data_IF_199147490157
#
_entry.id   IF_199147490157
#
_cell.length_a   1.000
_cell.length_b   1.000
_cell.length_c   1.000
_cell.angle_alpha   90.00
_cell.angle_beta   90.00
_cell.angle_gamma   90.00
#
_symmetry.space_group_name_H-M   'P 1'
#
loop_
_entity.id
_entity.type
_entity.pdbx_description
1 polymer ?
#
# COMPACT_ATOMS: atom_id res chain seq x y z
N UNK A 1 6.73 -15.72 8.02
CA UNK A 1 7.39 -14.26 7.16
C UNK A 1 6.38 -13.44 8.06
N UNK A 2 7.26 -12.43 8.51
CA UNK A 2 6.96 -11.13 9.34
C UNK A 2 6.64 -9.95 8.46
N UNK A 3 5.54 -9.40 8.77
CA UNK A 3 4.97 -8.01 8.14
C UNK A 3 4.82 -7.00 9.46
N UNK A 4 5.53 -5.90 8.77
CA UNK A 4 5.52 -4.76 9.95
C UNK A 4 4.50 -3.45 9.52
N UNK A 5 2.95 -3.31 10.13
CA UNK A 5 2.00 -2.33 9.70
C UNK A 5 2.66 -1.03 10.39
N UNK A 6 2.52 -0.19 9.25
CA UNK A 6 2.72 1.51 10.40
C UNK A 6 1.23 1.79 10.36
N UNK A 7 0.37 2.12 11.35
CA UNK A 7 -0.75 2.20 12.05
C UNK A 7 -0.76 3.56 11.59
N UNK A 8 -1.47 4.68 10.75
CA UNK A 8 -1.77 6.07 10.72
C UNK A 8 -2.72 6.28 11.64
N UNK A 9 -3.64 5.77 12.56
CA UNK A 9 -4.53 5.96 13.30
C UNK A 9 -5.93 6.03 12.57
N UNK A 10 -5.78 5.01 11.27
CA UNK A 10 -7.08 5.12 10.82
C UNK A 10 -8.01 3.42 11.89
N UNK A 11 -9.71 3.62 11.61
CA UNK A 11 -10.31 2.98 12.22
C UNK A 11 -9.99 1.40 11.53
N UNK A 12 -10.05 1.59 10.06
CA UNK A 12 -10.14 0.02 9.14
C UNK A 12 -8.23 -0.39 9.49
N UNK A 13 -7.59 0.33 9.88
CA UNK A 13 -6.16 -0.51 10.07
C UNK A 13 -6.28 -1.98 10.77
N UNK A 14 -7.23 -2.11 11.49
CA UNK A 14 -7.12 -3.67 11.79
C UNK A 14 -8.01 -4.73 10.95
N UNK A 15 -8.72 -4.17 10.26
CA UNK A 15 -9.56 -5.11 9.17
C UNK A 15 -8.00 -5.61 7.89
N UNK A 16 -7.09 -4.56 7.59
CA UNK A 16 -6.04 -4.94 7.21
C UNK A 16 -5.03 -6.05 7.45
N UNK A 17 -4.73 -5.47 8.83
CA UNK A 17 -3.96 -6.94 9.50
C UNK A 17 -4.70 -8.07 9.60
N UNK A 18 -6.44 -8.31 9.76
CA UNK A 18 -6.75 -9.42 9.60
C UNK A 18 -6.44 -9.86 8.20
N UNK A 19 -6.74 -9.24 6.75
CA UNK A 19 -6.60 -9.41 5.78
C UNK A 19 -4.97 -10.01 5.35
N UNK A 20 -3.96 -9.26 5.97
CA UNK A 20 -2.56 -10.03 6.16
C UNK A 20 -3.07 -11.15 6.91
N UNK A 21 -3.07 -11.53 8.12
CA UNK A 21 -2.54 -12.78 8.92
C UNK A 21 -3.81 -13.61 8.29
N UNK A 22 -4.53 -13.50 7.50
CA UNK A 22 -5.46 -14.72 7.12
C UNK A 22 -4.60 -15.20 5.44
N UNK A 23 -3.23 -14.65 5.02
CA UNK A 23 -2.53 -15.13 4.12
C UNK A 23 -1.75 -16.07 4.62
N UNK A 24 -1.45 -17.14 3.31
CA UNK A 24 -0.53 -18.17 3.34
C UNK A 24 0.45 -17.67 2.13
N UNK A 25 1.89 -17.46 2.28
CA UNK A 25 2.13 -17.02 1.24
C UNK A 25 3.19 -18.70 0.98
N UNK A 26 3.85 -18.48 -0.56
CA UNK A 26 4.39 -19.65 -0.80
C UNK A 26 6.12 -19.51 0.06
N UNK A 27 6.69 -20.63 1.08
CA UNK A 27 7.81 -20.73 1.16
C UNK A 27 9.04 -20.91 -0.01
N UNK A 28 9.99 -20.61 0.72
CA UNK A 28 11.42 -20.87 0.19
C UNK A 28 11.53 -21.96 -0.78
N UNK A 29 10.71 -23.04 -0.78
CA UNK A 29 10.85 -24.24 -1.02
C UNK A 29 9.90 -24.81 -2.64
N UNK A 30 8.96 -23.85 -2.42
CA UNK A 30 7.42 -23.78 -3.40
C UNK A 30 6.41 -24.81 -2.73
N UNK A 31 6.50 -25.30 -1.84
CA UNK A 31 6.32 -26.73 -1.72
C UNK A 31 5.02 -26.51 -0.41
N UNK A 32 5.71 -25.65 0.81
CA UNK A 32 5.16 -25.24 2.21
C UNK A 32 4.80 -23.60 1.94
N UNK A 33 3.81 -23.33 2.82
CA UNK A 33 2.66 -22.17 2.56
C UNK A 33 3.15 -21.73 4.25
N UNK A 34 3.98 -20.62 4.37
CA UNK A 34 4.26 -19.73 5.85
C UNK A 34 2.96 -18.93 6.09
N UNK A 35 3.13 -19.03 7.07
CA UNK A 35 1.89 -18.21 8.02
C UNK A 35 2.74 -16.46 7.82
N UNK A 36 1.76 -15.79 7.29
CA UNK A 36 1.70 -14.30 7.85
C UNK A 36 2.00 -13.95 9.13
N UNK A 37 3.03 -13.30 10.09
CA UNK A 37 3.18 -12.79 11.17
C UNK A 37 3.01 -11.17 11.24
N UNK A 38 2.15 -10.85 11.87
CA UNK A 38 2.00 -9.19 11.70
C UNK A 38 2.22 -8.24 13.17
N UNK A 39 3.42 -7.73 13.16
CA UNK A 39 3.56 -6.73 13.67
C UNK A 39 2.95 -5.22 13.85
N UNK A 40 1.96 -4.61 14.96
CA UNK A 40 1.67 -3.42 14.33
C UNK A 40 2.05 -2.18 15.02
N UNK A 41 3.04 -0.93 15.21
CA UNK A 41 3.07 -0.19 15.34
C UNK A 41 2.78 1.29 15.01
N UNK A 42 2.74 2.12 16.13
CA UNK A 42 1.98 3.55 15.29
C UNK A 42 2.79 4.21 14.61
N UNK A 43 2.10 5.23 13.87
CA UNK A 43 3.65 5.91 13.17
C UNK A 43 4.38 6.99 14.15
N UNK A 44 3.64 6.82 15.22
CA UNK A 44 4.49 7.57 16.32
C UNK A 44 5.69 7.02 17.25
N UNK A 45 5.82 4.99 16.56
CA UNK A 45 7.23 4.80 16.39
C UNK A 45 8.71 5.39 16.07
N UNK A 46 9.93 5.31 16.58
CA UNK A 46 10.98 5.26 15.83
C UNK A 46 11.68 4.63 14.80
N UNK A 47 12.21 5.52 13.76
CA UNK A 47 12.64 4.23 12.64
C UNK A 47 14.07 3.03 13.31
N UNK A 48 14.32 3.06 14.49
CA UNK A 48 15.50 2.13 15.22
C UNK A 48 13.80 1.19 15.74
N UNK A 49 12.72 1.48 16.15
CA UNK A 49 12.15 0.51 16.43
C UNK A 49 11.63 -0.38 15.40
N UNK A 50 10.94 0.44 13.96
CA UNK A 50 11.19 -0.09 12.83
C UNK A 50 12.24 -1.31 12.11
N UNK A 51 13.45 -0.58 12.59
CA UNK A 51 14.84 -1.32 12.19
C UNK A 51 14.96 -3.11 12.96
N UNK A 52 14.32 -2.66 14.41
CA UNK A 52 14.54 -4.03 15.38
C UNK A 52 13.18 -4.88 14.86
N UNK A 53 12.50 -4.44 14.40
CA UNK A 53 11.07 -5.58 13.95
C UNK A 53 11.88 -6.28 12.80
N UNK A 54 12.71 -6.11 11.94
CA UNK A 54 13.70 -6.64 10.92
C UNK A 54 12.39 -7.36 9.80
N UNK A 55 11.61 -6.52 9.56
CA UNK A 55 10.59 -7.10 8.52
C UNK A 55 10.66 -7.60 7.65
N UNK A 56 9.96 -8.50 6.97
CA UNK A 56 10.12 -9.21 5.21
C UNK A 56 9.81 -7.90 4.71
N UNK A 57 8.19 -7.44 4.84
CA UNK A 57 7.47 -6.32 4.24
C UNK A 57 7.15 -5.26 5.41
N UNK A 58 6.58 -3.86 4.42
CA UNK A 58 6.16 -2.95 5.76
C UNK A 58 4.23 -2.91 4.70
N UNK A 59 3.78 -2.43 5.33
CA UNK A 59 2.48 -2.20 4.82
C UNK A 59 2.16 -1.17 5.44
N UNK A 60 2.08 0.19 5.11
CA UNK A 60 1.57 2.05 5.81
C UNK A 60 -0.04 1.77 5.09
N UNK A 61 -0.65 2.12 6.70
CA UNK A 61 -2.16 1.74 6.61
C UNK A 61 -2.96 3.33 6.19
N UNK A 62 -3.93 3.13 5.94
CA UNK A 62 -4.75 4.05 5.97
C UNK A 62 -4.92 5.22 7.05
N UNK A 63 -4.87 6.32 6.87
CA UNK A 63 -4.94 7.80 8.21
C UNK A 63 -5.54 8.59 7.72
N UNK A 64 -6.08 9.90 8.28
CA UNK A 64 -6.87 10.94 8.74
C UNK A 64 -5.43 11.84 8.52
N UNK A 65 -6.03 12.94 7.54
CA UNK A 65 -4.53 14.37 7.29
C UNK A 65 -4.34 14.20 6.29
N UNK A 66 -2.83 14.88 5.73
CA UNK A 66 -2.61 15.51 4.76
C UNK A 66 -0.92 14.90 5.01
N UNK A 67 -0.26 14.38 3.84
CA UNK A 67 1.33 13.69 3.67
C UNK A 67 2.23 14.77 3.96
N UNK A 68 2.04 16.15 3.82
CA UNK A 68 3.25 17.02 4.13
C UNK A 68 3.10 17.52 5.86
N UNK A 69 1.82 17.13 6.67
CA UNK A 69 2.07 16.85 7.63
C UNK A 69 2.69 16.16 8.85
N UNK A 70 4.08 16.29 9.72
CA UNK A 70 4.67 15.27 9.80
C UNK A 70 3.52 14.43 11.34
N UNK A 71 3.09 15.44 11.64
CA UNK A 71 2.07 14.87 12.97
C UNK A 71 0.96 13.81 12.04
N UNK A 72 0.48 13.93 11.08
CA UNK A 72 -0.45 12.70 10.37
C UNK A 72 0.66 11.59 10.24
N UNK A 73 1.65 12.00 9.64
CA UNK A 73 2.22 10.77 8.83
C UNK A 73 3.43 10.34 9.63
N UNK A 74 3.51 10.75 10.96
CA UNK A 74 4.81 10.23 11.64
C UNK A 74 5.97 9.74 11.04
N UNK A 75 6.42 8.25 11.65
CA UNK A 75 7.88 7.94 10.96
C UNK A 75 7.63 7.41 9.25
N UNK A 76 5.82 7.62 8.95
CA UNK A 76 6.05 7.05 7.52
C UNK A 76 6.49 7.62 6.67
N UNK A 77 7.11 8.72 6.46
CA UNK A 77 7.68 8.82 5.83
C UNK A 77 9.43 8.89 5.73
N UNK A 78 9.85 8.81 6.61
CA UNK A 78 11.26 8.34 6.96
C UNK A 78 11.42 6.43 6.60
N UNK A 79 10.23 5.98 7.00
CA UNK A 79 10.27 4.34 6.43
C UNK A 79 10.19 4.35 5.19
N UNK A 80 9.57 5.27 4.16
CA UNK A 80 9.55 5.53 3.09
C UNK A 80 10.68 5.85 2.32
N UNK A 81 11.53 6.46 3.12
CA UNK A 81 12.75 6.69 2.88
C UNK A 81 14.21 6.01 3.07
N UNK A 82 14.07 5.47 4.19
CA UNK A 82 14.88 4.59 4.42
C UNK A 82 14.82 3.32 4.57
N UNK A 83 13.78 2.74 4.53
CA UNK A 83 13.53 1.33 4.69
C UNK A 83 12.87 0.88 3.28
N UNK A 84 12.04 1.25 2.69
CA UNK A 84 11.02 1.12 1.47
C UNK A 84 11.94 0.89 0.18
N UNK A 85 13.22 0.94 0.29
CA UNK A 85 14.32 1.34 -0.82
C UNK A 85 14.85 -0.85 -1.06
N UNK A 86 14.70 -1.13 -0.23
CA UNK A 86 15.03 -2.71 -0.02
C UNK A 86 13.89 -3.82 0.83
N UNK A 87 13.71 -3.07 1.55
CA UNK A 87 11.90 -3.94 2.14
C UNK A 87 10.79 -3.58 0.99
N UNK A 88 9.97 -4.85 0.77
CA UNK A 88 8.83 -4.35 0.13
C UNK A 88 8.14 -3.90 0.94
N UNK A 89 7.20 -2.77 0.28
CA UNK A 89 6.66 -1.73 1.00
C UNK A 89 5.12 -1.29 0.17
N UNK A 90 3.99 -1.52 0.55
CA UNK A 90 2.63 -1.81 0.42
C UNK A 90 2.10 -0.38 1.62
N UNK A 91 1.54 0.41 0.23
CA UNK A 91 1.26 1.75 1.03
C UNK A 91 -0.67 2.02 0.70
N UNK A 92 -1.64 2.18 1.54
CA UNK A 92 -2.60 2.72 0.98
C UNK A 92 -3.58 3.52 1.65
N UNK A 93 -4.18 4.20 0.67
CA UNK A 93 -4.65 5.75 0.85
C UNK A 93 -3.99 6.38 1.17
N UNK A 94 -3.84 7.00 2.68
CA UNK A 94 -2.59 8.08 3.20
C UNK A 94 -1.21 7.24 2.57
N UNK A 95 -1.25 5.93 2.78
CA UNK A 95 0.00 5.63 2.33
C UNK A 95 0.53 5.83 0.85
N UNK A 96 -0.12 6.04 -0.58
CA UNK A 96 0.04 6.10 -1.48
C UNK A 96 0.41 7.40 -2.00
N UNK A 97 -0.60 8.43 -0.89
CA UNK A 97 0.09 10.14 -1.05
C UNK A 97 1.29 10.09 -0.09
N UNK A 98 1.91 9.95 0.83
CA UNK A 98 2.70 9.72 1.53
C UNK A 98 4.14 9.72 0.58
N UNK A 99 3.75 8.27 0.17
CA UNK A 99 4.66 8.06 -1.20
C UNK A 99 4.59 8.97 -2.15
N UNK A 100 3.69 9.48 -2.92
CA UNK A 100 3.80 10.73 -3.75
C UNK A 100 4.39 11.79 -3.48
N UNK A 101 3.91 12.43 -2.19
CA UNK A 101 4.82 13.28 -1.48
C UNK A 101 6.13 13.29 -1.04
N UNK A 102 6.48 12.35 -0.48
CA UNK A 102 8.27 11.73 -0.29
C UNK A 102 9.22 11.61 -1.24
N UNK A 103 8.64 11.15 -2.48
CA UNK A 103 9.20 11.45 -3.34
C UNK A 103 9.00 12.75 -4.47
N UNK A 104 8.49 13.38 -3.92
CA UNK A 104 8.29 15.03 -4.58
C UNK A 104 7.53 15.19 -5.42
N UNK A 105 5.79 14.16 -5.49
CA UNK A 105 5.22 14.59 -6.56
C UNK A 105 4.03 15.22 -5.50
N UNK A 106 3.14 15.89 -6.01
CA UNK A 106 2.01 16.80 -5.29
C UNK A 106 0.19 15.87 -4.61
N UNK A 107 0.36 16.42 -3.49
CA UNK A 107 -0.98 15.64 -3.42
C UNK A 107 -2.18 17.15 -2.73
N UNK A 108 -3.46 16.60 -3.35
CA UNK A 108 -4.44 17.80 -3.59
C UNK A 108 -5.69 17.15 -3.27
N UNK A 109 -6.79 18.38 -3.42
CA UNK A 109 -8.01 17.76 -2.66
C UNK A 109 -8.73 17.17 -4.44
N UNK A 110 -9.66 15.81 -3.81
CA UNK A 110 -9.93 15.43 -4.87
C UNK A 110 -11.56 16.64 -5.70
N UNK A 111 -11.60 16.21 -6.82
CA UNK A 111 -13.19 17.09 -7.39
C UNK A 111 -14.30 16.91 -6.69
N UNK A 112 -14.33 16.35 -5.46
CA UNK A 112 -15.16 15.63 -4.67
C UNK A 112 -14.85 14.68 -3.65
N UNK A 113 -15.20 15.12 -2.27
CA UNK A 113 -14.75 14.30 -1.64
C UNK A 113 -15.96 12.51 -1.40
N UNK A 114 -14.86 11.74 -1.90
CA UNK A 114 -15.51 10.51 -1.64
C UNK A 114 -15.67 9.63 -0.29
N UNK A 115 -16.65 9.07 0.19
CA UNK A 115 -16.84 8.63 1.72
C UNK A 115 -18.32 6.90 1.24
N UNK A 116 -17.13 5.71 1.42
CA UNK A 116 -18.05 4.54 1.34
C UNK A 116 -18.73 4.61 -0.07
N UNK A 117 -18.02 4.64 -1.04
CA UNK A 117 -18.61 4.87 -2.82
C UNK A 117 -17.83 3.75 -3.16
N UNK A 118 -18.14 2.20 -3.57
CA UNK A 118 -17.46 1.82 -4.68
C UNK A 118 -17.66 2.25 -6.10
N UNK A 119 -16.17 2.60 -6.45
CA UNK A 119 -15.82 2.95 -8.00
C UNK A 119 -15.07 1.93 -8.70
N UNK A 120 -15.43 1.80 -10.31
CA UNK A 120 -14.79 1.30 -11.03
C UNK A 120 -12.87 1.09 -10.93
N UNK A 121 -12.28 0.09 -10.63
CA UNK A 121 -10.95 0.47 -10.77
C UNK A 121 -10.08 -0.06 -12.34
N UNK A 122 -9.97 0.59 -13.42
CA UNK A 122 -9.65 0.55 -14.51
C UNK A 122 -7.55 0.15 -13.97
N UNK A 123 -7.20 -0.86 -14.75
CA UNK A 123 -5.80 -1.05 -13.95
C UNK A 123 -4.48 -1.45 -15.27
N UNK A 124 -3.25 -1.86 -14.88
CA UNK A 124 -2.54 -2.44 -15.72
C UNK A 124 -2.18 -4.13 -15.60
N UNK A 125 -2.79 -4.63 -14.87
CA UNK A 125 -2.43 -6.24 -14.27
C UNK A 125 -1.91 -6.81 -13.97
N UNK A 126 -0.74 -5.74 -13.74
CA UNK A 126 0.57 -6.14 -13.02
C UNK A 126 0.71 -5.95 -11.74
N UNK A 127 1.55 -6.47 -10.51
CA UNK A 127 1.94 -6.23 -9.47
C UNK A 127 1.00 -6.54 -8.42
N UNK A 128 0.35 -5.73 -7.51
CA UNK A 128 -0.83 -6.06 -6.81
C UNK A 128 -2.19 -5.99 -7.84
N UNK A 129 -2.39 -6.30 -8.84
CA UNK A 129 -3.37 -6.20 -9.83
C UNK A 129 -3.27 -7.50 -10.89
N UNK A 130 -2.56 -8.49 -10.68
CA UNK A 130 -2.11 -9.84 -11.47
C UNK A 130 -3.12 -10.45 -11.21
N UNK A 131 -3.63 -11.05 -12.78
CA UNK A 131 -5.17 -11.89 -12.06
C UNK A 131 -6.31 -11.53 -11.75
N UNK A 132 -6.81 -10.26 -11.64
CA UNK A 132 -7.82 -9.42 -11.28
C UNK A 132 -9.20 -9.14 -12.41
N UNK A 133 -10.15 -9.10 -12.28
CA UNK A 133 -10.58 -8.86 -13.23
C UNK A 133 -10.64 -7.42 -13.91
N UNK A 134 -10.66 -6.88 -14.88
CA UNK A 134 -10.47 -5.52 -15.82
C UNK A 134 -11.67 -4.89 -14.86
N UNK A 135 -11.59 -4.16 -13.99
CA UNK A 135 -12.18 -2.90 -14.07
C UNK A 135 -13.37 -3.31 -13.12
N UNK A 136 -12.82 -4.11 -11.90
CA UNK A 136 -12.98 -4.24 -10.51
C UNK A 136 -13.60 -3.23 -9.50
N UNK A 137 -14.44 -3.27 -9.02
CA UNK A 137 -15.14 -2.38 -8.36
C UNK A 137 -14.42 -2.53 -6.79
N UNK A 138 -13.72 -1.06 -6.05
CA UNK A 138 -13.72 -1.03 -4.79
C UNK A 138 -14.12 0.16 -4.35
N UNK A 139 -13.93 0.16 -2.95
CA UNK A 139 -14.10 1.36 -1.75
C UNK A 139 -13.23 2.41 -1.54
N UNK A 140 -13.77 3.80 -1.64
CA UNK A 140 -12.78 5.18 -1.61
C UNK A 140 -13.39 5.39 -0.59
N UNK A 141 -12.40 6.17 0.22
CA UNK A 141 -12.99 7.02 1.49
C UNK A 141 -12.16 8.31 1.66
N UNK A 142 -11.30 8.99 0.63
CA UNK A 142 -10.64 9.97 0.29
C UNK A 142 -11.33 11.33 -0.11
N UNK A 143 -10.35 12.17 0.45
CA UNK A 143 -10.68 13.31 0.33
C UNK A 143 -9.49 14.30 -0.83
N UNK A 144 -8.15 13.60 -0.44
CA UNK A 144 -7.39 13.54 -1.36
C UNK A 144 -7.12 12.94 -2.43
N UNK A 145 -5.93 13.56 -3.22
CA UNK A 145 -5.54 12.56 -4.55
C UNK A 145 -4.02 12.91 -4.63
N UNK A 146 -3.50 12.33 -5.57
CA UNK A 146 -2.12 12.36 -6.27
C UNK A 146 -2.45 13.74 -7.17
N UNK A 147 -1.99 14.10 -7.16
CA UNK A 147 -1.79 15.74 -8.55
C UNK A 147 -1.13 15.28 -9.37
N UNK A 148 -0.06 15.22 -9.25
CA UNK A 148 1.38 15.09 -9.67
C UNK A 148 1.93 13.59 -9.08
N UNK A 149 2.10 12.75 -10.31
CA UNK A 149 2.95 11.70 -9.24
C UNK A 149 4.83 11.84 -9.79
N UNK A 150 5.11 11.17 -9.41
CA UNK A 150 7.14 11.59 -9.58
C UNK A 150 7.37 10.77 -10.48
N UNK A 151 8.51 10.87 -11.42
CA UNK A 151 8.69 10.11 -12.37
C UNK A 151 9.30 8.58 -12.22
N UNK A 152 9.79 8.66 -10.87
CA UNK A 152 10.17 7.34 -10.56
C UNK A 152 9.29 6.66 -9.90
N UNK A 153 8.08 6.83 -10.12
CA UNK A 153 6.80 5.83 -10.35
C UNK A 153 6.05 5.81 -11.57
N UNK A 154 5.37 4.92 -11.71
CA UNK A 154 4.55 4.34 -12.95
C UNK A 154 3.12 4.41 -12.17
N UNK A 155 1.81 4.80 -13.04
CA UNK A 155 0.73 4.61 -12.13
C UNK A 155 -0.29 3.35 -13.20
N UNK A 156 -0.11 2.84 -11.80
CA UNK A 156 -0.69 1.29 -12.27
C UNK A 156 -1.96 1.50 -12.38
N UNK A 157 -2.82 2.28 -12.03
CA UNK A 157 -4.42 1.63 -11.63
C UNK A 157 -4.82 3.57 -11.72
N UNK A 158 -5.77 3.44 -12.26
CA UNK A 158 -6.75 4.68 -12.51
C UNK A 158 -8.61 4.79 -11.91
N UNK A 159 -8.91 5.67 -11.74
CA UNK A 159 -10.79 5.57 -11.92
C UNK A 159 -11.11 7.07 -12.31
N UNK A 160 -12.15 7.05 -13.13
CA UNK A 160 -12.88 8.00 -13.52
C UNK A 160 -13.71 8.63 -12.73
N UNK A 161 -13.53 9.84 -12.58
CA UNK A 161 -14.22 10.74 -11.99
C UNK A 161 -14.71 12.40 -12.41
N UNK A 162 -16.53 12.03 -12.75
CA UNK A 162 -16.78 13.13 -13.57
C UNK A 162 -15.92 12.97 -14.94
N UNK A 163 -15.34 14.28 -15.08
CA UNK A 163 -14.49 14.59 -16.59
C UNK A 163 -12.84 14.41 -16.10
N UNK A 164 -12.72 14.21 -14.94
CA UNK A 164 -11.02 13.92 -14.35
C UNK A 164 -11.00 12.30 -14.17
N UNK A 165 -9.94 12.06 -14.39
CA UNK A 165 -9.05 10.85 -14.28
C UNK A 165 -7.83 10.84 -13.08
N UNK A 166 -8.16 9.85 -11.72
CA UNK A 166 -8.20 9.94 -10.84
C UNK A 166 -7.02 8.49 -10.70
N UNK A 167 -5.93 9.33 -10.33
CA UNK A 167 -4.59 7.72 -9.78
C UNK A 167 -5.47 7.38 -9.11
N UNK A 168 -5.31 5.73 -8.32
CA UNK A 168 -5.97 4.47 -8.03
C UNK A 168 -4.73 3.66 -7.62
N UNK A 169 -3.60 3.58 -8.08
CA UNK A 169 -2.60 2.79 -7.84
C UNK A 169 -0.79 3.21 -8.33
N UNK A 170 0.14 3.34 -7.74
CA UNK A 170 1.38 3.63 -8.19
C UNK A 170 2.10 2.55 -8.02
N UNK A 171 3.04 2.28 -8.51
CA UNK A 171 4.17 0.86 -8.82
C UNK A 171 5.95 1.94 -8.71
N UNK A 172 6.76 2.08 -8.11
CA UNK A 172 8.41 2.62 -8.13
C UNK A 172 8.48 1.62 -8.99
N UNK A 173 9.48 2.35 -10.13
CA UNK A 173 10.16 1.63 -11.41
C UNK A 173 11.17 0.80 -11.02
N UNK A 174 11.90 1.13 -9.38
CA UNK A 174 13.58 0.29 -9.37
C UNK A 174 13.04 -0.18 -7.55
N UNK A 175 12.02 0.45 -6.60
CA UNK A 175 12.03 -0.05 -5.38
C UNK A 175 10.91 -1.35 -5.04
N UNK A 176 10.99 -2.16 -4.33
CA UNK A 176 9.63 -2.95 -4.57
C UNK A 176 8.53 -2.11 -3.40
N UNK A 177 8.30 -0.96 -4.06
CA UNK A 177 6.89 0.14 -3.73
C UNK A 177 5.93 0.24 -4.40
N UNK A 178 4.79 -0.14 -3.62
CA UNK A 178 3.49 -0.71 -4.47
C UNK A 178 2.39 0.21 -3.78
N UNK A 179 1.61 1.19 -4.02
CA UNK A 179 0.56 1.61 -3.26
C UNK A 179 -0.37 1.65 -4.06
N UNK A 180 -2.16 1.90 -3.41
CA UNK A 180 -3.56 2.05 -3.74
C UNK A 180 -4.06 2.93 -3.30
N UNK A 181 -4.82 3.74 -3.71
CA UNK A 181 -5.63 5.20 -3.11
C UNK A 181 -6.93 4.38 -2.42
N UNK A 182 -7.52 3.48 -3.04
CA UNK A 182 -8.86 2.89 -2.63
C UNK A 182 -8.53 1.77 -1.47
N UNK A 183 -9.48 1.36 -0.99
CA UNK A 183 -9.46 0.81 0.51
C UNK A 183 -9.52 -0.84 0.06
N UNK A 184 -8.51 -2.14 -0.07
CA UNK A 184 -8.84 -3.35 -0.31
C UNK A 184 -9.23 -4.07 1.33
N UNK A 185 -9.15 -3.51 2.14
CA UNK A 185 -9.83 -3.87 3.37
C UNK A 185 -11.05 -3.56 3.51
N UNK A 186 -11.57 -3.41 2.35
CA UNK A 186 -13.25 -3.01 3.05
C UNK A 186 -14.18 -3.73 2.39
N UNK A 187 -14.94 -4.43 3.13
CA UNK A 187 -16.12 -4.81 2.65
C UNK A 187 -17.09 -5.05 1.15
N UNK A 188 -16.70 -3.70 0.58
CA UNK A 188 -17.11 -3.33 -0.99
C UNK A 188 -15.93 -3.73 -1.83
N UNK A 189 -14.56 -4.12 -1.24
CA UNK A 189 -13.76 -4.38 -2.25
C UNK A 189 -13.51 -5.68 -2.36
N UNK A 190 -14.44 -6.24 -3.27
CA UNK A 190 -14.55 -7.69 -3.83
C UNK A 190 -13.32 -8.49 -3.85
N UNK A 191 -12.31 -7.74 -4.38
CA UNK A 191 -10.84 -8.43 -4.43
C UNK A 191 -9.73 -7.94 -3.59
N UNK A 192 -10.06 -7.51 -2.48
CA UNK A 192 -9.24 -6.94 -1.53
C UNK A 192 -8.11 -8.16 -0.95
N UNK A 193 -8.25 -9.27 -0.93
CA UNK A 193 -7.23 -10.17 -0.49
C UNK A 193 -6.44 -10.46 -1.31
N UNK A 194 -7.34 -10.45 -2.89
CA UNK A 194 -6.40 -11.03 -3.71
C UNK A 194 -5.13 -9.79 -4.16
N UNK A 195 -5.84 -8.51 -3.60
CA UNK A 195 -4.79 -7.80 -3.71
C UNK A 195 -3.65 -7.63 -2.73
N UNK A 196 -4.29 -7.79 -1.45
CA UNK A 196 -2.81 -8.43 -0.29
C UNK A 196 -2.32 -9.08 -0.80
N UNK A 197 -2.58 -10.75 -1.38
CA UNK A 197 -1.94 -11.59 -1.25
C UNK A 197 -1.13 -11.13 -2.84
N UNK A 198 -1.26 -10.68 -4.03
CA UNK A 198 -0.47 -10.27 -4.92
C UNK A 198 0.37 -9.35 -4.30
N UNK A 199 0.59 -8.68 -3.84
CA UNK A 199 2.11 -8.05 -3.06
C UNK A 199 3.08 -8.45 -2.12
N UNK A 200 2.33 -9.90 -1.36
CA UNK A 200 2.90 -10.49 -0.33
C UNK A 200 3.55 -11.57 -1.40
N UNK A 201 3.10 -12.29 -2.24
CA UNK A 201 3.59 -13.61 -3.15
C UNK A 201 4.49 -12.69 -3.91
N UNK A 202 4.47 -11.79 -4.69
CA UNK A 202 4.93 -10.92 -5.83
C UNK A 202 6.73 -10.34 -5.26
N UNK A 203 6.42 -9.84 -4.30
CA UNK A 203 8.14 -8.99 -3.41
C UNK A 203 8.11 -9.89 -2.04
N UNK A 204 7.69 -10.87 -1.69
CA UNK A 204 8.63 -11.38 -0.36
C UNK A 204 9.15 -12.63 -0.87
N UNK A 205 8.15 -13.42 -1.91
CA UNK A 205 8.63 -14.78 -1.87
C UNK A 205 9.42 -14.58 -3.03
N UNK A 206 9.92 -13.13 -4.16
CA UNK A 206 10.95 -12.95 -4.88
C UNK A 206 12.49 -12.87 -4.65
N UNK A 207 12.62 -12.79 -2.91
CA UNK A 207 14.00 -12.62 -2.11
C UNK A 207 14.66 -13.29 -3.01
N UNK A 208 16.09 -12.55 -3.81
CA UNK A 208 17.14 -13.56 -4.20
C UNK A 208 17.51 -14.18 -3.40
N UNK A 209 17.73 -15.56 -3.43
CA UNK A 209 18.88 -16.57 -2.81
C UNK A 209 20.20 -15.71 -2.99
N UNK A 210 20.84 -15.36 -1.86
CA UNK A 210 22.33 -15.17 -1.80
C UNK A 210 23.04 -15.76 -2.03
N UNK A 211 23.39 -16.00 -3.23
CA UNK A 211 24.94 -16.81 -3.96
C UNK A 211 25.90 -16.35 -2.80
N UNK A 212 26.37 -17.20 -2.22
CA UNK A 212 27.85 -17.63 -1.90
C UNK A 212 28.84 -17.55 -2.51
#
# INVERSE_FOLDING_TARGET
>A
MKVLVIDNFDSFTYNLVEYLSEQQVSGATGDDHEAVDVEVYKNTASLADVSAVDPDAVVISPGPGHPKNDRDVGITREVLRETSSTVPTFGVCLGLEAAVYEYGGEVGHAPAPIHGKASRIDHDGRGVFSGLPDGFSAARYHSLVARTVPDCFEVSATTEHGDETLVMGIRHREYPIECVQFHPESVLTGVGHEVVYNFLEQYVTASPTSTS
#
